data_IF_784304505507
#
_entry.id   IF_784304505507
#
_cell.length_a   1.000
_cell.length_b   1.000
_cell.length_c   1.000
_cell.angle_alpha   90.00
_cell.angle_beta   90.00
_cell.angle_gamma   90.00
#
_symmetry.space_group_name_H-M   'P 1'
#
loop_
_entity.id
_entity.type
_entity.pdbx_description
1 polymer ?
#
# COMPACT_ATOMS: atom_id res chain seq x y z
N UNK A 1 -22.30 24.71 -7.70
CA UNK A 1 -21.10 23.28 -8.07
C UNK A 1 -21.88 22.52 -8.51
N UNK A 2 -22.85 22.23 -7.98
CA UNK A 2 -24.01 21.00 -8.77
C UNK A 2 -23.80 19.36 -7.77
N UNK A 3 -22.91 19.78 -6.65
CA UNK A 3 -22.63 18.53 -5.58
C UNK A 3 -24.26 18.29 -5.25
N UNK A 4 -24.64 17.26 -4.64
CA UNK A 4 -24.90 17.27 -3.54
C UNK A 4 -25.15 17.53 -2.24
N UNK A 5 -25.93 18.06 -1.28
CA UNK A 5 -25.36 18.58 -0.11
C UNK A 5 -25.00 17.39 1.00
N UNK A 6 -25.57 16.41 0.16
CA UNK A 6 -25.30 14.83 1.11
C UNK A 6 -24.18 14.50 0.79
N UNK A 7 -23.60 13.38 1.73
CA UNK A 7 -22.65 12.77 1.23
C UNK A 7 -23.12 11.43 1.10
N UNK A 8 -22.97 10.86 -0.09
CA UNK A 8 -23.97 9.33 -0.76
C UNK A 8 -22.56 8.69 -1.30
N UNK A 9 -22.93 7.29 -0.80
CA UNK A 9 -21.79 6.11 -1.19
C UNK A 9 -21.37 6.11 -2.62
N UNK A 10 -20.16 5.78 -3.08
CA UNK A 10 -19.85 5.84 -4.23
C UNK A 10 -19.30 4.61 -4.66
N UNK A 11 -19.37 3.50 -5.49
CA UNK A 11 -18.51 2.64 -5.36
C UNK A 11 -17.21 2.76 -6.08
N UNK A 12 -16.15 2.71 -5.14
CA UNK A 12 -14.55 3.06 -6.06
C UNK A 12 -14.50 2.24 -7.57
N UNK A 13 -14.12 3.35 -8.76
CA UNK A 13 -13.88 2.81 -10.19
C UNK A 13 -12.98 1.72 -10.03
N UNK A 14 -12.05 1.08 -9.64
CA UNK A 14 -11.90 -0.12 -9.68
C UNK A 14 -11.75 -0.92 -8.01
N UNK A 15 -12.82 -1.79 -8.21
CA UNK A 15 -13.45 -2.65 -6.90
C UNK A 15 -14.06 -3.69 -7.45
N UNK A 16 -13.55 -5.13 -6.56
CA UNK A 16 -14.49 -6.21 -6.95
C UNK A 16 -15.59 -6.03 -7.69
N UNK A 17 -16.36 -4.81 -7.49
CA UNK A 17 -18.32 -4.67 -8.02
C UNK A 17 -17.57 -3.76 -9.27
N UNK A 18 -17.12 -3.24 -9.42
CA UNK A 18 -16.85 -2.11 -10.50
C UNK A 18 -16.30 -2.50 -11.87
N UNK A 19 -15.15 -3.34 -11.42
CA UNK A 19 -14.24 -3.89 -12.24
C UNK A 19 -13.73 -5.19 -11.91
N UNK A 20 -14.63 -6.11 -11.89
CA UNK A 20 -14.86 -7.84 -11.35
C UNK A 20 -13.37 -8.38 -12.85
N UNK A 21 -13.23 -7.74 -14.16
CA UNK A 21 -12.27 -9.01 -14.66
C UNK A 21 -11.09 -8.41 -14.24
N UNK A 22 -10.91 -7.11 -13.81
CA UNK A 22 -9.55 -6.25 -12.86
C UNK A 22 -9.20 -7.23 -11.88
N UNK A 23 -10.30 -7.77 -10.96
CA UNK A 23 -10.03 -8.47 -10.06
C UNK A 23 -9.68 -9.66 -9.87
N UNK A 24 -10.59 -10.21 -10.91
CA UNK A 24 -9.92 -11.66 -10.94
C UNK A 24 -8.25 -11.60 -11.40
N UNK A 25 -7.41 -10.86 -11.83
CA UNK A 25 -6.07 -10.51 -11.93
C UNK A 25 -5.63 -10.54 -10.63
N UNK A 26 -5.70 -8.82 -10.20
CA UNK A 26 -5.58 -8.42 -8.57
C UNK A 26 -6.79 -8.56 -7.43
N UNK A 27 -6.54 -9.79 -6.92
CA UNK A 27 -7.93 -10.47 -6.56
C UNK A 27 -7.75 -9.84 -5.06
N UNK A 28 -7.03 -8.70 -4.48
CA UNK A 28 -7.30 -8.12 -2.90
C UNK A 28 -7.11 -6.69 -3.20
N UNK A 29 -8.05 -6.48 -2.02
CA UNK A 29 -7.78 -5.31 -1.38
C UNK A 29 -7.02 -4.06 -1.11
N UNK A 30 -6.24 -3.23 -1.87
CA UNK A 30 -5.43 -2.44 -1.11
C UNK A 30 -5.71 -1.16 -0.82
N UNK A 31 -5.20 -1.35 0.50
CA UNK A 31 -5.56 0.74 1.31
C UNK A 31 -4.56 0.41 1.64
N UNK A 32 -4.29 1.63 1.98
CA UNK A 32 -3.04 2.72 2.50
C UNK A 32 -3.26 3.81 3.38
N UNK A 33 -1.87 4.49 3.78
CA UNK A 33 -2.50 5.82 4.32
C UNK A 33 -2.43 6.10 6.21
N UNK A 34 -2.37 4.95 6.57
CA UNK A 34 -2.84 4.68 7.76
C UNK A 34 -1.19 5.08 8.88
N UNK A 35 -0.89 5.88 9.47
CA UNK A 35 0.02 6.23 10.51
C UNK A 35 0.53 5.51 11.36
N UNK A 36 1.80 4.99 10.89
CA UNK A 36 2.31 4.51 11.84
C UNK A 36 2.59 5.57 12.91
N UNK A 37 2.89 4.73 14.47
CA UNK A 37 3.55 5.44 15.54
C UNK A 37 4.17 5.90 14.94
N UNK A 38 4.93 7.00 15.77
CA UNK A 38 6.42 7.61 15.59
C UNK A 38 6.58 8.61 14.07
N UNK A 39 6.29 8.27 13.03
CA UNK A 39 6.11 8.59 11.67
C UNK A 39 4.85 9.50 11.25
N UNK A 40 4.98 11.00 10.79
CA UNK A 40 4.31 11.68 10.34
C UNK A 40 4.49 11.78 8.45
N UNK A 41 3.38 11.01 8.06
CA UNK A 41 3.72 10.36 6.63
C UNK A 41 5.67 9.76 6.31
N UNK A 42 6.19 11.02 5.37
CA UNK A 42 7.28 10.54 4.96
C UNK A 42 8.34 11.29 6.26
N UNK A 43 8.30 12.15 7.14
CA UNK A 43 8.94 12.53 8.06
C UNK A 43 9.37 11.36 9.18
N UNK A 44 10.53 11.64 9.86
CA UNK A 44 11.31 10.83 10.59
C UNK A 44 11.79 9.68 10.59
N UNK A 45 12.30 9.31 9.06
CA UNK A 45 12.86 8.32 8.61
C UNK A 45 14.45 8.35 9.17
N UNK A 46 14.57 9.56 8.91
CA UNK A 46 15.79 9.50 9.32
C UNK A 46 16.45 9.76 11.27
N UNK A 47 15.49 9.78 12.02
CA UNK A 47 15.76 9.83 13.58
C UNK A 47 15.94 8.32 13.69
N UNK A 48 17.18 7.96 13.77
CA UNK A 48 17.17 6.53 14.70
C UNK A 48 16.28 6.23 15.66
N UNK A 49 15.82 7.08 16.79
CA UNK A 49 15.11 6.42 17.60
C UNK A 49 13.62 6.07 16.87
N UNK A 50 13.45 6.85 16.10
CA UNK A 50 11.96 6.35 15.10
C UNK A 50 12.20 4.89 14.28
N UNK A 51 12.96 5.08 13.75
CA UNK A 51 13.52 4.18 12.84
C UNK A 51 13.62 2.77 13.77
N UNK A 52 13.69 2.48 14.72
CA UNK A 52 13.96 1.31 15.69
C UNK A 52 12.59 1.09 15.69
N UNK A 53 11.38 2.01 16.13
CA UNK A 53 10.46 1.89 15.44
C UNK A 53 9.42 0.44 14.67
N UNK A 54 10.15 1.51 13.71
CA UNK A 54 9.61 0.53 12.45
C UNK A 54 10.71 0.71 11.16
N UNK A 55 12.08 -0.07 10.94
CA UNK A 55 13.19 -0.46 10.49
C UNK A 55 13.04 -0.62 9.20
N UNK A 56 11.64 -1.19 8.50
CA UNK A 56 11.25 -1.33 7.45
C UNK A 56 9.58 -1.04 6.79
N UNK A 57 9.22 -0.63 5.59
CA UNK A 57 8.00 -0.47 5.28
C UNK A 57 7.44 -2.11 5.49
N UNK A 58 6.24 -2.22 6.30
CA UNK A 58 5.21 -2.70 5.88
C UNK A 58 4.16 -3.06 5.55
N UNK A 59 3.42 -4.03 5.00
CA UNK A 59 2.19 -4.54 4.09
C UNK A 59 1.19 -5.78 5.60
N UNK A 60 0.62 -5.02 6.00
CA UNK A 60 -0.46 -5.96 6.97
C UNK A 60 -1.12 -7.16 6.21
N UNK A 61 -0.83 -8.46 6.51
CA UNK A 61 -1.43 -9.80 5.25
C UNK A 61 -2.13 -10.11 6.18
N UNK A 62 -3.44 -10.87 6.26
CA UNK A 62 -4.29 -12.01 6.98
C UNK A 62 -3.16 -13.26 6.85
N UNK A 63 -3.38 -14.52 7.86
CA UNK A 63 -2.25 -15.28 7.72
C UNK A 63 -2.93 -16.41 6.74
N UNK A 64 -4.19 -16.82 6.84
CA UNK A 64 -4.91 -17.49 5.16
C UNK A 64 -4.59 -17.44 4.22
N UNK A 65 -4.54 -15.41 3.67
CA UNK A 65 -3.91 -15.22 3.07
C UNK A 65 -2.38 -15.47 2.53
N UNK A 66 -1.83 -14.84 3.44
CA UNK A 66 -0.53 -15.14 2.96
C UNK A 66 0.34 -16.62 2.74
N UNK A 67 -0.39 -17.62 3.79
CA UNK A 67 -0.50 -19.20 3.25
C UNK A 67 -0.51 -19.38 2.02
N UNK A 68 -1.76 -18.60 1.26
CA UNK A 68 -2.15 -18.97 -0.08
C UNK A 68 -1.31 -18.35 -0.93
N UNK A 69 -0.13 -17.65 -0.65
CA UNK A 69 0.49 -16.83 -1.56
C UNK A 69 2.35 -17.43 -0.74
N UNK A 70 2.16 -18.46 -0.21
CA UNK A 70 3.61 -18.88 0.84
C UNK A 70 4.36 -17.92 1.17
N UNK A 71 3.53 -16.89 1.79
CA UNK A 71 4.45 -15.47 2.16
C UNK A 71 4.33 -15.83 3.71
N UNK A 72 5.53 -15.94 4.11
CA UNK A 72 5.80 -15.84 5.87
C UNK A 72 6.22 -14.54 6.30
N UNK A 73 5.84 -14.37 7.66
CA UNK A 73 5.64 -13.15 8.58
C UNK A 73 7.58 -12.53 8.62
N UNK A 74 7.54 -11.33 8.00
CA UNK A 74 8.70 -10.39 7.82
C UNK A 74 9.54 -11.02 6.30
N UNK A 75 8.98 -11.67 5.67
CA UNK A 75 9.30 -11.80 4.19
C UNK A 75 8.99 -10.43 3.57
N UNK A 76 10.08 -10.50 2.32
CA UNK A 76 9.92 -9.21 1.86
C UNK A 76 8.92 -9.55 0.57
N UNK A 77 7.71 -8.49 0.14
CA UNK A 77 6.67 -9.13 -0.75
C UNK A 77 6.77 -7.86 -1.74
N UNK A 78 6.17 -8.42 -2.93
CA UNK A 78 5.61 -7.98 -3.80
C UNK A 78 4.76 -7.54 -3.63
N UNK A 79 3.66 -6.09 -4.53
CA UNK A 79 2.55 -5.45 -4.26
C UNK A 79 2.37 -5.47 -5.62
N UNK A 80 1.76 -5.37 -6.46
CA UNK A 80 1.38 -5.30 -7.52
C UNK A 80 0.00 -4.80 -8.29
N UNK A 81 0.49 -3.82 -8.80
CA UNK A 81 -1.28 -3.93 -9.98
C UNK A 81 -1.27 -3.18 -10.86
N UNK A 82 -2.29 -2.49 -11.75
CA UNK A 82 -1.68 -2.27 -13.16
C UNK A 82 -1.65 -0.79 -13.13
N UNK A 83 -1.07 -0.27 -12.24
CA UNK A 83 -0.12 1.19 -12.07
C UNK A 83 1.40 0.79 -11.98
N UNK A 84 2.04 -0.34 -11.81
CA UNK A 84 3.28 -0.39 -11.18
C UNK A 84 3.17 -1.64 -10.01
N UNK A 85 4.45 -1.58 -9.31
CA UNK A 85 4.61 -2.50 -8.50
C UNK A 85 5.82 -1.92 -7.40
N UNK A 86 5.04 -2.13 -5.99
CA UNK A 86 6.70 -1.78 -4.89
C UNK A 86 6.84 -2.92 -3.99
N UNK A 87 7.37 -2.95 -2.98
CA UNK A 87 8.23 -4.06 -2.20
C UNK A 87 8.15 -3.19 -0.62
N UNK A 88 7.91 -4.29 0.11
CA UNK A 88 7.40 -3.93 1.80
C UNK A 88 7.51 -5.60 2.41
N UNK A 89 8.17 -5.69 3.51
CA UNK A 89 7.68 -6.89 4.16
C UNK A 89 6.30 -7.25 4.77
N UNK A 90 6.48 -8.28 4.77
CA UNK A 90 5.09 -8.86 5.49
C UNK A 90 4.91 -8.72 7.11
N UNK A 91 3.65 -8.13 7.02
CA UNK A 91 3.36 -8.01 8.71
C UNK A 91 2.03 -9.25 8.43
N UNK A 92 2.16 -10.06 9.53
CA UNK A 92 1.36 -11.33 9.61
C UNK A 92 -0.20 -11.15 10.64
N UNK A 93 -1.29 -10.62 10.46
CA UNK A 93 -1.85 -10.39 11.35
C UNK A 93 -3.57 -10.66 11.27
N UNK A 94 -4.26 -11.09 12.21
CA UNK A 94 -5.72 -11.60 12.01
C UNK A 94 -6.53 -10.28 12.25
N UNK A 95 -6.06 -9.03 12.27
CA UNK A 95 -6.79 -7.36 12.40
C UNK A 95 -7.06 -6.86 10.79
N UNK A 96 -6.88 -7.69 9.95
CA UNK A 96 -6.97 -7.21 9.19
C UNK A 96 -8.39 -8.47 7.64
N UNK A 97 -9.26 -8.07 6.87
CA UNK A 97 -9.90 -8.89 6.37
C UNK A 97 -8.84 -9.96 5.46
N UNK A 98 -9.08 -11.07 5.40
CA UNK A 98 -8.20 -11.68 4.27
C UNK A 98 -7.97 -11.36 2.88
N UNK A 99 -9.09 -11.07 2.02
CA UNK A 99 -9.38 -10.06 0.88
C UNK A 99 -8.67 -8.68 0.66
N UNK A 100 -7.66 -8.37 1.73
CA UNK A 100 -7.78 -7.02 2.46
C UNK A 100 -5.96 -7.10 2.44
N UNK A 101 -5.21 -6.06 1.49
CA UNK A 101 -3.93 -6.02 2.55
C UNK A 101 -3.85 -4.09 2.83
N UNK A 102 -2.87 -3.96 3.62
CA UNK A 102 -3.06 -2.66 4.55
C UNK A 102 -1.05 -2.25 4.15
N UNK A 103 -0.56 -1.37 3.24
CA UNK A 103 0.85 -1.17 3.07
C UNK A 103 0.93 -0.19 3.40
N UNK A 104 2.22 0.50 4.05
CA UNK A 104 2.73 1.89 4.64
C UNK A 104 2.63 2.74 3.31
N UNK A 105 2.54 3.63 3.75
CA UNK A 105 2.76 4.97 2.94
C UNK A 105 3.99 5.90 2.82
N UNK A 106 4.34 6.54 2.03
CA UNK A 106 5.13 7.40 2.19
C UNK A 106 6.36 6.94 2.16
N UNK A 107 7.16 5.45 1.83
CA UNK A 107 7.91 5.31 2.45
C UNK A 107 9.37 5.46 2.06
N UNK A 108 10.48 5.67 2.18
CA UNK A 108 12.20 5.96 1.90
C UNK A 108 13.30 5.34 2.89
N UNK A 109 14.26 5.10 2.28
CA UNK A 109 15.59 5.14 3.26
C UNK A 109 16.91 6.16 3.56
N UNK A 110 16.54 6.47 4.32
CA UNK A 110 17.45 7.87 4.68
C UNK A 110 19.41 7.26 4.07
N UNK A 111 19.51 6.12 4.80
CA UNK A 111 20.56 5.27 4.70
C UNK A 111 21.09 5.18 3.43
N UNK A 112 20.20 5.09 2.41
CA UNK A 112 20.36 4.89 0.66
C UNK A 112 20.86 6.51 0.56
N UNK A 113 21.87 6.41 -0.63
CA UNK A 113 22.26 7.75 -1.77
C UNK A 113 21.45 7.92 -2.64
N UNK A 114 21.17 9.00 -3.35
CA UNK A 114 20.86 9.45 -4.40
C UNK A 114 21.43 8.82 -5.69
N UNK A 115 22.68 8.18 -5.60
CA UNK A 115 23.57 7.22 -6.45
C UNK A 115 22.69 5.83 -6.52
N UNK A 116 22.04 5.77 -5.96
CA UNK A 116 21.18 4.15 -5.91
C UNK A 116 20.10 4.06 -7.06
N UNK A 117 19.92 5.14 -7.67
CA UNK A 117 19.03 5.11 -8.92
C UNK A 117 17.61 5.16 -8.17
N UNK A 118 17.29 4.70 -7.26
CA UNK A 118 15.87 5.14 -6.22
C UNK A 118 15.41 5.85 -5.80
N UNK A 119 15.86 7.19 -5.90
CA UNK A 119 15.46 7.83 -5.01
C UNK A 119 15.79 7.54 -2.92
N UNK A 120 16.34 7.73 -2.92
CA UNK A 120 16.75 7.04 -1.47
C UNK A 120 15.60 5.81 -1.73
N UNK A 121 15.52 4.74 -2.38
CA UNK A 121 14.25 3.74 -1.71
C UNK A 121 13.49 3.97 -2.29
N UNK A 122 12.90 5.24 -2.74
CA UNK A 122 11.29 5.55 -2.41
C UNK A 122 10.65 4.65 -3.61
N UNK A 123 10.96 4.48 -5.00
CA UNK A 123 10.71 3.98 -6.44
C UNK A 123 10.50 2.32 -6.11
N UNK A 124 11.13 1.82 -4.76
CA UNK A 124 10.99 0.78 -4.36
C UNK A 124 9.88 -0.10 -3.64
N UNK A 125 10.10 0.95 -2.59
CA UNK A 125 9.01 0.94 -1.54
C UNK A 125 7.74 2.03 -1.31
N UNK A 126 7.75 3.02 -2.04
CA UNK A 126 6.86 4.09 -1.89
C UNK A 126 5.22 3.22 -3.13
N UNK A 127 4.40 3.03 -1.74
CA UNK A 127 3.25 2.73 -1.91
C UNK A 127 2.31 3.22 -3.07
N UNK A 128 2.93 4.68 -2.87
CA UNK A 128 1.69 5.89 -4.03
C UNK A 128 2.21 5.55 -5.45
N UNK A 129 3.35 4.74 -5.73
CA UNK A 129 3.54 3.88 -7.44
C UNK A 129 2.03 3.65 -7.91
N UNK A 130 1.32 2.52 -6.65
CA UNK A 130 0.37 2.28 -6.99
C UNK A 130 -1.19 2.57 -7.18
N UNK A 131 -0.90 3.69 -6.42
CA UNK A 131 -2.00 5.03 -6.47
C UNK A 131 -2.56 6.03 -7.43
N UNK A 132 -3.40 5.40 -8.17
CA UNK A 132 -3.34 6.81 -9.18
C UNK A 132 -3.99 8.24 -8.58
N UNK A 133 -3.57 8.83 -9.70
CA UNK A 133 -3.90 10.33 -8.95
C UNK A 133 -5.15 10.34 -9.98
N UNK A 134 -6.33 10.66 -9.03
CA UNK A 134 -8.15 10.23 -9.58
C UNK A 134 -8.63 11.09 -8.28
N UNK A 135 -8.69 12.74 -8.45
CA UNK A 135 -9.49 13.27 -7.66
C UNK A 135 -11.24 12.79 -7.47
N UNK A 136 -11.70 13.23 -6.42
CA UNK A 136 -12.97 12.55 -6.39
C UNK A 136 -13.86 13.64 -7.41
N UNK A 137 -15.01 13.39 -7.01
CA UNK A 137 -16.27 14.28 -7.86
C UNK A 137 -15.81 15.76 -7.64
N UNK A 138 -16.22 16.01 -6.16
CA UNK A 138 -15.66 17.66 -5.79
C UNK A 138 -14.24 17.96 -5.93
N UNK A 139 -13.64 17.36 -7.03
CA UNK A 139 -11.71 17.98 -6.93
C UNK A 139 -11.34 17.88 -5.49
N UNK A 140 -11.55 17.40 -4.55
CA UNK A 140 -10.60 17.54 -3.26
C UNK A 140 -10.43 15.74 -3.02
N UNK A 141 -9.22 15.72 -2.47
CA UNK A 141 -8.86 14.65 -1.84
C UNK A 141 -8.87 13.31 -3.28
N UNK A 142 -8.51 12.19 -2.81
CA UNK A 142 -7.74 10.92 -3.91
C UNK A 142 -8.54 9.93 -3.42
N UNK A 143 -8.50 9.08 -3.89
CA UNK A 143 -8.87 7.56 -3.37
C UNK A 143 -7.78 6.80 -3.40
N UNK A 144 -7.26 6.53 -2.04
CA UNK A 144 -6.13 5.91 -1.66
C UNK A 144 -6.47 4.60 -0.88
N UNK A 145 -7.63 4.56 -0.80
CA UNK A 145 -8.27 3.28 0.46
C UNK A 145 -8.67 1.85 -0.31
N UNK A 146 -9.06 2.09 -2.01
CA UNK A 146 -9.83 0.71 -2.39
C UNK A 146 -8.98 0.30 -4.03
N UNK A 147 -7.51 0.43 -3.87
CA UNK A 147 -6.81 -0.06 -5.09
C UNK A 147 -7.09 -1.90 -5.33
N UNK A 148 -6.88 -2.62 -6.38
CA UNK A 148 -6.92 -3.76 -6.40
C UNK A 148 -4.92 -4.13 -6.63
N UNK A 149 -5.46 -5.34 -6.06
CA UNK A 149 -3.31 -5.51 -6.06
C UNK A 149 -3.40 -7.58 -5.87
N UNK A 150 -1.95 -7.65 -6.75
CA UNK A 150 -1.67 -8.78 -5.64
C UNK A 150 -0.98 -8.44 -5.43
N UNK A 151 -0.23 -9.91 -4.50
CA UNK A 151 1.20 -10.17 -3.70
C UNK A 151 1.61 -10.82 -4.07
N UNK A 152 3.21 -11.39 -4.07
CA UNK A 152 4.02 -12.32 -4.33
C UNK A 152 5.26 -12.08 -3.45
N UNK A 153 5.84 -13.22 -3.12
CA UNK A 153 6.88 -13.47 -2.34
C UNK A 153 8.60 -12.92 -3.07
N UNK A 154 8.92 -12.22 -2.73
CA UNK A 154 10.74 -11.98 -3.21
C UNK A 154 11.15 -12.62 -3.07
N UNK A 155 11.82 -13.53 -4.17
CA UNK A 155 12.60 -14.57 -4.62
C UNK A 155 13.87 -13.51 -4.36
N UNK A 156 14.97 -14.46 -3.70
CA UNK A 156 16.08 -13.54 -3.18
C UNK A 156 17.61 -14.18 -4.43
#
# INVERSE_FOLDING_TARGET
FGFSPFATYEEPPESPVSAPDLAEKYPLVLTTGARKWGFFHSEHRQSPSMRRLHPDPTVLIHPETAAAYGIADGDWVTIENNFGSCRQKAELTTRIRKDTVSADHAWWFPERGPEDGTLFGTLESNINQLVPMRPGKSGLGASYKSQLCTIGKVEE
#
